data_IF_751641783462
#
_entry.id   IF_751641783462
#
_cell.length_a   1.000
_cell.length_b   1.000
_cell.length_c   1.000
_cell.angle_alpha   90.00
_cell.angle_beta   90.00
_cell.angle_gamma   90.00
#
_symmetry.space_group_name_H-M   'P 1'
#
loop_
_entity.id
_entity.type
_entity.pdbx_description
1 polymer ?
#
# COMPACT_ATOMS: atom_id res chain seq x y z
N UNK A 1 12.43 -1.21 -12.69
CA UNK A 1 12.71 -0.16 -12.06
C UNK A 1 12.17 0.91 -13.32
N UNK A 2 11.36 1.77 -13.68
CA UNK A 2 11.19 2.96 -14.28
C UNK A 2 11.16 4.10 -13.49
N UNK A 3 12.03 4.69 -13.96
CA UNK A 3 12.46 6.21 -12.87
C UNK A 3 12.37 6.96 -13.98
N UNK A 4 11.02 7.82 -13.60
CA UNK A 4 11.41 8.69 -14.00
C UNK A 4 11.97 10.49 -13.48
N UNK A 5 12.92 11.16 -14.13
CA UNK A 5 13.42 12.21 -13.61
C UNK A 5 12.31 13.28 -13.56
N UNK A 6 12.28 14.15 -12.10
CA UNK A 6 11.67 15.36 -12.01
C UNK A 6 11.86 16.58 -12.41
N UNK A 7 11.35 16.68 -14.08
CA UNK A 7 12.22 17.98 -14.35
C UNK A 7 11.16 19.21 -14.16
N UNK A 8 11.71 20.69 -13.38
CA UNK A 8 11.46 21.64 -13.05
C UNK A 8 10.60 22.30 -14.29
N UNK A 9 9.38 22.33 -14.61
CA UNK A 9 9.06 23.50 -15.89
C UNK A 9 8.68 24.55 -15.25
N UNK A 10 9.52 25.72 -14.54
CA UNK A 10 8.86 26.72 -14.82
C UNK A 10 7.92 27.80 -15.73
N UNK A 11 7.22 28.03 -15.66
CA UNK A 11 6.46 29.10 -16.53
C UNK A 11 4.75 29.89 -15.86
N UNK A 12 5.28 31.00 -15.84
CA UNK A 12 4.33 31.93 -15.76
C UNK A 12 2.82 32.01 -15.48
N UNK A 13 2.09 32.54 -14.43
CA UNK A 13 0.95 33.18 -14.31
C UNK A 13 0.22 33.80 -15.07
N UNK A 14 -1.10 34.26 -15.42
CA UNK A 14 -1.56 35.17 -15.50
C UNK A 14 -3.07 35.10 -14.26
N UNK A 15 -2.86 36.17 -13.47
CA UNK A 15 -4.08 36.22 -12.66
C UNK A 15 -5.48 36.83 -13.10
N UNK A 16 -6.20 35.58 -12.62
CA UNK A 16 -7.77 36.43 -13.10
C UNK A 16 -8.61 36.09 -11.66
N UNK A 17 -9.50 37.24 -11.03
CA UNK A 17 -9.67 37.59 -9.92
C UNK A 17 -11.62 36.68 -10.39
N UNK A 18 -12.24 36.49 -9.51
CA UNK A 18 -13.71 35.57 -9.55
C UNK A 18 -14.08 35.16 -7.93
N UNK A 19 -14.77 35.78 -7.86
CA UNK A 19 -16.09 35.51 -6.32
C UNK A 19 -16.49 34.24 -6.41
N UNK A 20 -16.51 33.59 -5.22
CA UNK A 20 -17.38 32.98 -4.65
C UNK A 20 -18.16 31.21 -5.24
N UNK A 21 -18.05 30.78 -4.44
CA UNK A 21 -18.87 29.79 -3.61
C UNK A 21 -18.46 28.94 -2.86
N UNK A 22 -18.47 28.06 -1.92
CA UNK A 22 -18.57 27.27 -0.92
C UNK A 22 -18.98 26.14 -1.35
N UNK A 23 -18.62 25.21 -2.07
CA UNK A 23 -19.64 23.81 -2.12
C UNK A 23 -18.40 22.93 -1.25
N UNK A 24 -19.13 22.60 0.49
CA UNK A 24 -18.52 21.74 0.93
C UNK A 24 -17.47 20.47 0.12
N UNK A 25 -16.48 19.99 0.23
CA UNK A 25 -15.49 19.28 -0.10
C UNK A 25 -15.94 18.38 1.00
N UNK A 26 -16.38 16.93 0.78
CA UNK A 26 -16.52 15.86 1.44
C UNK A 26 -15.35 15.08 1.88
N UNK A 27 -15.30 15.44 2.76
CA UNK A 27 -14.19 14.96 3.61
C UNK A 27 -14.36 13.40 2.92
N UNK A 28 -13.04 12.69 2.76
CA UNK A 28 -13.64 11.25 2.82
C UNK A 28 -13.24 10.86 4.60
N UNK A 29 -14.32 10.52 5.38
CA UNK A 29 -13.78 10.27 6.71
C UNK A 29 -12.70 8.97 6.50
N UNK A 30 -11.50 9.55 7.08
CA UNK A 30 -10.58 8.64 7.52
C UNK A 30 -11.43 7.48 8.30
N UNK A 31 -10.95 6.03 8.49
CA UNK A 31 -11.57 5.16 9.05
C UNK A 31 -11.27 5.34 10.78
N UNK A 32 -12.76 5.48 11.51
CA UNK A 32 -12.37 5.80 12.92
C UNK A 32 -11.54 4.40 13.41
N UNK A 33 -10.62 4.78 13.86
CA UNK A 33 -9.55 4.05 14.55
C UNK A 33 -9.91 3.95 16.48
N UNK A 34 -11.01 4.88 16.50
CA UNK A 34 -11.24 5.04 18.08
C UNK A 34 -11.45 4.07 18.70
N UNK A 35 -11.98 2.61 18.03
CA UNK A 35 -12.65 1.36 18.73
C UNK A 35 -11.75 0.39 19.42
N UNK A 36 -10.53 0.41 18.92
CA UNK A 36 -9.91 -0.69 19.11
C UNK A 36 -9.26 -0.52 21.00
N UNK A 37 -10.40 -1.09 21.68
CA UNK A 37 -9.86 -1.34 23.35
C UNK A 37 -9.46 -2.39 23.36
N UNK A 38 -9.81 -3.57 22.60
CA UNK A 38 -9.05 -4.90 22.82
C UNK A 38 -7.66 -4.95 22.45
N UNK A 39 -6.72 -5.53 23.40
CA UNK A 39 -5.35 -5.49 23.25
C UNK A 39 -5.11 -6.81 22.00
N UNK A 40 -5.04 -5.92 20.82
CA UNK A 40 -4.98 -6.77 19.95
C UNK A 40 -3.30 -7.43 19.62
N UNK A 41 -3.21 -9.14 19.74
CA UNK A 41 -1.49 -9.08 19.38
C UNK A 41 -0.96 -8.50 17.77
N UNK A 42 -0.04 -7.61 18.08
CA UNK A 42 0.40 -6.99 17.10
C UNK A 42 1.94 -7.58 16.51
N UNK A 43 2.21 -8.22 17.62
CA UNK A 43 3.81 -8.74 17.60
C UNK A 43 4.74 -7.91 18.29
N UNK A 44 6.17 -8.62 18.21
CA UNK A 44 7.27 -7.90 18.98
C UNK A 44 7.58 -6.32 18.18
N UNK A 45 7.61 -5.67 18.49
CA UNK A 45 8.05 -4.21 17.70
C UNK A 45 9.58 -4.33 18.00
N UNK A 46 10.09 -5.21 18.85
CA UNK A 46 11.61 -4.95 18.95
C UNK A 46 12.21 -5.64 18.06
N UNK A 47 11.77 -6.47 17.63
CA UNK A 47 12.21 -7.23 15.85
C UNK A 47 12.15 -6.73 14.59
N UNK A 48 11.71 -5.43 14.63
CA UNK A 48 11.88 -4.46 13.54
C UNK A 48 12.24 -3.13 13.51
N UNK A 49 13.30 -2.59 12.72
CA UNK A 49 14.50 -1.51 12.53
C UNK A 49 13.25 -0.88 11.82
N UNK A 50 13.36 0.47 12.85
CA UNK A 50 12.18 1.87 12.19
C UNK A 50 13.37 2.65 11.00
N UNK A 51 14.44 2.30 10.77
CA UNK A 51 15.37 3.09 9.16
C UNK A 51 15.18 4.28 9.51
N UNK A 52 15.39 4.97 10.67
CA UNK A 52 15.41 6.22 10.73
C UNK A 52 16.67 6.71 11.07
N UNK A 53 17.99 6.27 11.03
CA UNK A 53 19.91 6.28 11.52
C UNK A 53 19.71 7.70 10.76
N UNK A 54 20.46 8.08 11.05
CA UNK A 54 21.68 9.48 10.77
C UNK A 54 22.69 9.09 10.19
N UNK A 55 23.87 9.73 9.92
CA UNK A 55 25.42 9.69 9.58
C UNK A 55 25.48 8.56 8.54
N UNK A 56 24.10 9.15 7.23
CA UNK A 56 24.06 7.89 6.18
C UNK A 56 25.23 8.28 5.64
N UNK A 57 25.47 7.74 3.91
CA UNK A 57 26.35 8.13 3.03
C UNK A 57 25.62 9.20 1.79
N UNK A 58 25.77 9.72 1.16
CA UNK A 58 25.60 10.44 -0.20
C UNK A 58 24.30 10.43 -0.95
N UNK A 59 23.79 8.93 -0.77
CA UNK A 59 23.08 7.87 -1.76
C UNK A 59 22.43 7.75 -0.75
N UNK A 60 20.69 7.91 -0.91
CA UNK A 60 19.61 7.36 -0.27
C UNK A 60 18.66 7.08 -0.75
N UNK A 61 18.28 6.01 -0.59
CA UNK A 61 16.91 5.19 -1.22
C UNK A 61 16.02 5.14 -0.04
N UNK A 62 14.72 5.91 -0.05
CA UNK A 62 13.88 6.15 0.92
C UNK A 62 12.17 5.46 0.52
N UNK A 63 12.38 4.63 1.25
CA UNK A 63 10.47 3.93 1.14
C UNK A 63 9.83 4.56 1.89
N UNK A 64 8.87 4.66 0.96
CA UNK A 64 7.86 5.43 1.49
C UNK A 64 7.00 4.08 1.09
N UNK A 65 5.56 3.84 2.84
CA UNK A 65 4.86 3.62 2.58
C UNK A 65 3.38 3.95 3.01
N UNK A 66 2.21 3.52 3.25
CA UNK A 66 1.18 4.26 3.95
C UNK A 66 1.49 3.79 5.85
N UNK A 67 1.96 2.79 5.75
CA UNK A 67 2.40 2.20 7.14
C UNK A 67 1.47 0.87 7.69
N UNK A 68 1.81 0.28 8.34
CA UNK A 68 0.78 -0.21 10.26
C UNK A 68 0.72 -0.53 11.05
N UNK A 69 0.55 -0.15 12.00
CA UNK A 69 0.43 -0.38 13.44
C UNK A 69 0.83 -2.04 14.06
N UNK A 70 0.53 -2.94 12.88
CA UNK A 70 1.00 -3.88 13.22
C UNK A 70 2.01 -4.93 12.94
N UNK A 71 2.52 -5.13 14.16
CA UNK A 71 4.37 -5.14 13.89
C UNK A 71 4.85 -6.00 13.57
N UNK A 72 4.04 -7.21 13.53
CA UNK A 72 4.66 -8.34 12.75
C UNK A 72 4.24 -8.17 11.27
N UNK A 73 3.22 -7.43 10.81
CA UNK A 73 2.84 -7.26 9.87
C UNK A 73 3.73 -6.30 8.75
N UNK A 74 4.06 -5.15 9.68
CA UNK A 74 4.88 -4.21 9.40
C UNK A 74 6.21 -5.07 8.83
N UNK A 75 6.95 -5.62 9.73
CA UNK A 75 8.54 -6.71 9.91
C UNK A 75 8.06 -7.30 8.35
N UNK A 76 7.33 -8.17 8.11
CA UNK A 76 7.14 -9.40 7.23
C UNK A 76 6.91 -8.57 5.95
N UNK A 77 6.14 -7.64 5.68
CA UNK A 77 5.90 -6.96 4.37
C UNK A 77 6.61 -5.50 3.94
N UNK A 78 6.51 -4.57 4.98
CA UNK A 78 7.50 -3.37 4.69
C UNK A 78 8.57 -3.34 4.84
N UNK A 79 9.10 -4.13 5.86
CA UNK A 79 10.47 -4.73 6.20
C UNK A 79 10.95 -5.32 5.41
N UNK A 80 10.26 -6.57 4.60
CA UNK A 80 10.92 -7.03 3.79
C UNK A 80 11.00 -7.01 2.31
N UNK A 81 10.51 -5.78 1.95
CA UNK A 81 10.56 -5.13 0.71
C UNK A 81 12.02 -4.03 1.06
N UNK A 82 12.08 -3.23 2.29
CA UNK A 82 12.94 -2.78 2.07
C UNK A 82 14.66 -3.12 2.80
N UNK A 83 14.55 -4.92 3.02
CA UNK A 83 15.49 -5.91 3.00
C UNK A 83 16.08 -6.36 2.08
N UNK A 84 15.22 -6.51 0.96
CA UNK A 84 15.39 -6.50 -0.38
C UNK A 84 16.04 -5.59 -1.36
N UNK A 85 15.77 -4.42 -1.09
CA UNK A 85 16.31 -3.04 -1.34
C UNK A 85 17.42 -3.11 -1.18
N UNK A 86 17.91 -2.71 0.56
CA UNK A 86 19.36 -2.90 1.38
C UNK A 86 20.32 -4.05 0.36
N UNK A 87 19.96 -5.07 0.22
CA UNK A 87 20.69 -6.25 -0.72
C UNK A 87 20.72 -6.03 -2.21
N UNK A 88 19.93 -5.49 -2.76
CA UNK A 88 20.19 -5.29 -4.09
C UNK A 88 21.02 -4.05 -4.47
N UNK A 89 21.05 -2.96 -3.62
CA UNK A 89 21.69 -1.59 -3.21
C UNK A 89 22.51 -1.40 -2.42
N UNK A 90 22.98 -2.27 -2.35
CA UNK A 90 24.51 -2.49 -1.13
C UNK A 90 25.06 -1.15 -0.57
N UNK A 91 25.25 0.04 -1.54
CA UNK A 91 26.30 1.29 -1.99
C UNK A 91 25.05 2.34 -1.38
N UNK A 92 23.48 2.14 -0.82
CA UNK A 92 22.59 3.25 -0.69
C UNK A 92 22.84 3.01 0.68
N UNK A 93 22.00 3.80 1.24
CA UNK A 93 21.31 3.80 3.06
C UNK A 93 19.96 3.81 2.15
N UNK A 94 19.50 2.22 3.06
CA UNK A 94 17.59 2.48 2.85
C UNK A 94 17.06 2.92 3.93
N UNK A 95 16.34 3.60 3.93
CA UNK A 95 15.83 3.94 5.03
C UNK A 95 13.89 4.38 4.76
N UNK A 96 13.39 4.76 5.99
CA UNK A 96 11.74 4.32 5.87
C UNK A 96 11.17 5.89 5.92
N UNK A 97 9.92 5.91 5.37
CA UNK A 97 9.03 7.07 5.87
C UNK A 97 7.74 6.06 5.52
N UNK A 98 7.12 6.99 6.60
CA UNK A 98 5.33 6.54 6.40
C UNK A 98 4.21 7.98 6.01
N UNK A 99 3.14 7.65 5.38
CA UNK A 99 2.31 8.33 4.96
C UNK A 99 1.46 8.91 6.02
N UNK A 100 1.11 7.65 6.50
CA UNK A 100 0.29 7.66 7.74
C UNK A 100 0.46 8.11 9.05
N UNK A 101 0.01 9.88 9.29
CA UNK A 101 0.45 10.49 10.94
C UNK A 101 0.03 9.26 11.68
N UNK A 102 -1.74 8.80 11.51
CA UNK A 102 -2.44 8.20 12.52
C UNK A 102 -1.42 7.17 12.83
N UNK A 103 -1.06 6.12 11.84
CA UNK A 103 -0.15 5.16 12.15
C UNK A 103 1.38 5.44 12.95
N UNK A 104 1.89 6.81 13.00
CA UNK A 104 3.05 7.17 13.31
C UNK A 104 3.00 7.15 14.92
N UNK A 105 1.82 8.04 14.99
CA UNK A 105 1.55 8.54 16.60
C UNK A 105 1.58 7.04 17.09
N UNK A 106 0.26 5.94 16.50
CA UNK A 106 -0.02 4.97 17.61
C UNK A 106 1.45 3.86 17.97
N UNK A 107 2.16 3.80 16.93
CA UNK A 107 3.62 2.79 17.07
C UNK A 107 3.97 3.76 18.25
N UNK A 108 4.37 4.95 17.97
CA UNK A 108 4.68 5.73 19.09
C UNK A 108 4.59 5.98 20.15
N UNK A 109 3.32 5.86 20.42
CA UNK A 109 2.66 5.55 21.67
C UNK A 109 2.58 4.12 22.42
N UNK A 110 2.15 3.34 21.81
CA UNK A 110 2.45 1.89 22.28
C UNK A 110 3.28 0.91 22.29
N UNK A 111 4.55 1.66 21.22
CA UNK A 111 6.01 0.68 21.22
C UNK A 111 7.13 1.77 21.65
N UNK A 112 7.02 3.21 21.22
CA UNK A 112 8.30 4.00 21.45
C UNK A 112 9.00 3.47 20.66
N UNK A 113 8.26 3.40 19.20
CA UNK A 113 9.18 2.98 17.99
C UNK A 113 8.89 4.57 17.52
N UNK A 114 9.86 5.57 17.22
CA UNK A 114 9.96 7.10 16.32
C UNK A 114 9.76 6.46 14.94
N UNK A 115 9.00 6.51 14.04
CA UNK A 115 9.01 6.49 12.73
C UNK A 115 8.68 7.46 12.14
N UNK A 116 9.81 7.99 11.20
CA UNK A 116 9.68 9.33 9.97
C UNK A 116 8.37 9.71 9.55
N UNK A 117 7.24 10.20 9.33
CA UNK A 117 6.41 10.70 8.11
C UNK A 117 7.22 11.60 7.12
N UNK A 118 6.65 11.29 5.89
CA UNK A 118 7.51 12.18 4.25
C UNK A 118 8.23 13.19 4.91
N UNK A 119 7.52 14.13 5.28
CA UNK A 119 8.59 15.54 5.49
C UNK A 119 9.58 15.33 6.73
N UNK A 120 9.20 14.31 7.63
CA UNK A 120 10.64 14.90 8.46
C UNK A 120 11.55 13.48 7.90
N UNK A 121 11.49 12.42 7.24
CA UNK A 121 12.56 11.56 6.71
C UNK A 121 12.94 12.80 4.87
N UNK A 122 12.47 13.43 4.75
CA UNK A 122 13.44 14.21 3.60
C UNK A 122 13.91 15.34 4.37
N UNK A 123 13.47 16.06 5.44
CA UNK A 123 14.52 17.56 6.39
C UNK A 123 15.63 16.50 6.96
N UNK A 124 15.33 15.16 7.07
CA UNK A 124 16.75 14.09 7.45
C UNK A 124 17.48 14.32 6.28
N UNK A 125 16.92 13.77 5.04
CA UNK A 125 18.19 13.17 4.38
C UNK A 125 18.78 14.71 3.88
N UNK A 126 18.28 16.03 3.90
CA UNK A 126 18.84 17.29 3.90
C UNK A 126 20.30 17.45 5.06
N UNK A 127 19.43 17.05 5.84
CA UNK A 127 20.42 17.19 7.29
C UNK A 127 21.25 15.97 7.26
N UNK A 128 21.61 14.83 6.70
CA UNK A 128 22.70 14.06 6.71
C UNK A 128 23.18 14.30 5.25
N UNK A 129 22.81 15.57 4.74
CA UNK A 129 23.87 15.85 3.36
C UNK A 129 23.97 14.75 2.43
N UNK A 130 22.69 14.44 2.30
CA UNK A 130 22.45 13.14 0.90
C UNK A 130 22.40 14.30 -0.65
N UNK A 131 23.14 13.73 -1.14
CA UNK A 131 23.09 14.55 -2.93
C UNK A 131 22.15 13.56 -3.77
N UNK A 132 22.13 12.18 -3.77
CA UNK A 132 21.24 11.47 -4.27
C UNK A 132 20.13 10.63 -3.34
N UNK A 133 19.11 11.16 -4.16
CA UNK A 133 17.98 10.49 -3.21
C UNK A 133 16.60 10.01 -4.34
N UNK A 134 16.95 8.71 -3.59
CA UNK A 134 15.57 7.88 -4.42
C UNK A 134 14.47 7.34 -3.76
N UNK A 135 13.42 8.30 -3.94
CA UNK A 135 12.23 7.50 -3.62
C UNK A 135 11.45 6.38 -4.06
N UNK A 136 11.44 5.21 -2.97
CA UNK A 136 10.50 3.93 -4.20
C UNK A 136 9.03 3.96 -2.60
N UNK A 137 7.84 4.54 -3.22
CA UNK A 137 6.60 3.94 -2.62
C UNK A 137 6.21 2.91 -3.07
N UNK A 138 6.11 2.24 -1.49
CA UNK A 138 5.19 0.97 -1.99
C UNK A 138 3.73 0.92 -2.04
N UNK A 139 3.14 2.13 -2.54
CA UNK A 139 2.16 1.96 -3.03
C UNK A 139 1.47 0.96 -4.05
N UNK A 140 0.28 0.53 -3.62
CA UNK A 140 -0.50 -0.51 -5.09
C UNK A 140 -0.41 0.33 -6.63
N UNK A 141 -0.96 1.44 -6.51
CA UNK A 141 -1.44 1.89 -7.05
C UNK A 141 -1.12 3.74 -7.48
N UNK A 142 -1.05 4.29 -8.77
CA UNK A 142 -1.00 6.11 -8.61
C UNK A 142 -2.65 6.72 -7.81
N UNK A 143 -2.68 6.78 -6.89
CA UNK A 143 -3.81 7.37 -6.25
C UNK A 143 -3.27 8.10 -5.32
N UNK A 144 -4.40 8.90 -4.41
CA UNK A 144 -4.30 10.38 -3.92
C UNK A 144 -2.98 10.37 -3.28
N UNK A 145 -2.33 9.24 -2.19
CA UNK A 145 -1.68 9.03 -1.37
C UNK A 145 -0.15 8.94 -1.84
N UNK A 146 0.01 8.88 -3.32
CA UNK A 146 1.23 8.70 -4.60
C UNK A 146 1.19 10.27 -5.05
N UNK A 147 -0.11 10.40 -5.38
CA UNK A 147 0.23 12.43 -5.58
C UNK A 147 0.40 13.18 -5.09
N UNK A 148 0.18 12.65 -3.37
CA UNK A 148 0.64 14.20 -2.67
C UNK A 148 1.96 13.88 -2.17
N UNK A 149 2.60 12.12 -2.31
CA UNK A 149 4.18 12.08 -1.92
C UNK A 149 4.37 12.82 -3.12
N UNK A 150 4.64 13.33 -4.32
CA UNK A 150 5.21 13.32 -4.92
C UNK A 150 5.32 15.20 -5.49
N UNK A 151 3.48 15.61 -4.86
CA UNK A 151 3.99 17.05 -4.53
C UNK A 151 4.72 17.19 -3.39
N UNK A 152 4.92 16.54 -2.04
CA UNK A 152 5.82 16.93 -1.19
C UNK A 152 7.01 17.04 -1.78
N UNK A 153 7.34 15.30 -2.73
CA UNK A 153 8.73 15.49 -3.09
C UNK A 153 9.15 17.16 -3.92
N UNK A 154 8.48 17.71 -5.11
CA UNK A 154 8.35 18.26 -5.38
C UNK A 154 9.29 19.99 -4.84
N UNK A 155 8.72 20.19 -3.55
CA UNK A 155 9.32 21.01 -2.51
C UNK A 155 10.58 20.99 -2.46
N UNK A 156 11.08 19.75 -2.38
CA UNK A 156 12.85 19.51 -1.89
C UNK A 156 13.99 19.68 -3.47
N UNK A 157 13.49 19.24 -4.41
CA UNK A 157 14.05 19.26 -6.41
C UNK A 157 15.06 20.04 -5.86
N UNK A 158 15.51 21.15 -5.39
CA UNK A 158 16.58 22.26 -5.54
C UNK A 158 17.40 21.59 -4.24
N UNK A 159 16.91 20.66 -3.41
CA UNK A 159 17.54 20.20 -2.02
C UNK A 159 18.64 19.34 -2.20
N UNK A 160 18.67 19.04 -3.57
CA UNK A 160 19.50 17.18 -4.05
C UNK A 160 20.42 17.48 -5.36
N UNK A 161 21.39 17.11 -5.46
CA UNK A 161 21.65 16.98 -6.83
C UNK A 161 20.94 16.41 -7.55
N UNK A 162 20.35 15.32 -7.04
CA UNK A 162 19.26 14.43 -7.94
C UNK A 162 18.56 13.59 -7.06
N UNK A 163 17.56 13.92 -7.33
CA UNK A 163 16.09 13.32 -6.89
C UNK A 163 15.34 12.59 -7.97
N UNK A 164 14.63 10.93 -7.39
CA UNK A 164 13.95 10.57 -8.42
C UNK A 164 12.91 9.91 -7.08
N UNK A 165 12.02 9.47 -7.92
CA UNK A 165 10.35 8.81 -7.53
C UNK A 165 10.28 7.85 -8.27
N UNK A 166 10.13 6.44 -8.19
CA UNK A 166 9.62 4.93 -8.45
C UNK A 166 8.22 5.28 -8.56
N UNK A 167 7.82 4.34 -9.55
CA UNK A 167 6.21 4.16 -10.06
C UNK A 167 5.64 3.10 -8.57
N UNK A 168 4.12 3.54 -8.57
CA UNK A 168 3.69 2.54 -7.98
C UNK A 168 3.71 1.13 -8.89
N UNK A 169 3.15 0.16 -7.91
CA UNK A 169 3.45 -1.09 -8.06
C UNK A 169 2.77 -1.43 -9.34
N UNK A 170 1.36 -1.06 -9.61
CA UNK A 170 0.58 -1.61 -10.38
C UNK A 170 0.39 -0.67 -11.57
N UNK A 171 1.22 -0.57 -12.37
CA UNK A 171 1.26 0.92 -13.40
C UNK A 171 1.21 0.39 -14.99
N UNK A 172 1.83 -0.92 -14.94
CA UNK A 172 2.01 -1.15 -16.42
C UNK A 172 1.53 -2.29 -16.99
N UNK A 173 1.23 -3.37 -17.77
CA UNK A 173 0.68 -4.36 -17.77
C UNK A 173 1.37 -5.36 -17.80
N UNK A 174 2.83 -5.23 -17.86
CA UNK A 174 3.71 -5.98 -17.33
C UNK A 174 4.31 -6.09 -15.92
N UNK A 175 4.23 -5.40 -15.14
CA UNK A 175 3.57 -5.51 -13.43
C UNK A 175 2.71 -5.98 -12.86
N UNK A 176 1.12 -5.75 -13.60
CA UNK A 176 0.01 -6.76 -13.64
C UNK A 176 0.21 -8.05 -13.52
N UNK A 177 0.97 -8.14 -14.91
CA UNK A 177 1.18 -9.61 -15.02
C UNK A 177 1.94 -10.51 -14.12
N UNK A 178 3.33 -9.82 -13.62
CA UNK A 178 4.67 -10.15 -12.41
C UNK A 178 3.53 -10.41 -11.30
N UNK A 179 3.03 -9.39 -10.88
CA UNK A 179 2.05 -9.25 -9.61
C UNK A 179 0.89 -10.58 -9.85
N UNK A 180 0.32 -10.79 -10.94
CA UNK A 180 -0.67 -12.39 -11.04
C UNK A 180 0.01 -13.17 -11.00
N UNK A 181 1.47 -13.40 -11.48
CA UNK A 181 2.39 -14.70 -11.60
C UNK A 181 2.59 -15.01 -10.17
N UNK A 182 2.96 -13.74 -9.33
CA UNK A 182 3.73 -14.01 -7.70
C UNK A 182 2.57 -14.07 -7.03
N UNK A 183 0.93 -13.59 -7.45
CA UNK A 183 0.21 -14.12 -6.10
C UNK A 183 -0.42 -15.75 -6.78
N UNK A 184 -0.56 -16.28 -7.42
CA UNK A 184 -0.64 -17.80 -7.76
C UNK A 184 0.21 -18.58 -7.77
N UNK A 185 1.49 -18.16 -7.69
CA UNK A 185 2.61 -19.38 -7.12
C UNK A 185 2.50 -19.25 -5.96
N UNK A 186 2.28 -17.94 -5.04
CA UNK A 186 2.05 -17.96 -3.57
C UNK A 186 0.70 -19.14 -3.23
N UNK A 187 -0.11 -18.51 -4.01
CA UNK A 187 -1.61 -19.51 -3.81
C UNK A 187 -1.68 -20.89 -4.02
N UNK A 188 -0.65 -21.63 -5.10
CA UNK A 188 -0.66 -23.14 -5.78
C UNK A 188 -1.33 -23.84 -5.32
N UNK A 189 -0.64 -24.16 -4.09
CA UNK A 189 -1.18 -25.26 -2.98
C UNK A 189 -2.34 -25.68 -2.95
N UNK A 190 -2.87 -24.41 -2.60
CA UNK A 190 -4.62 -24.34 -2.95
C UNK A 190 -5.49 -24.59 -3.98
N UNK A 191 -4.38 -24.17 -5.14
CA UNK A 191 -5.12 -24.34 -6.19
C UNK A 191 -5.44 -25.98 -6.95
N UNK A 192 -6.23 -26.36 -6.23
CA UNK A 192 -6.75 -28.04 -6.81
C UNK A 192 -8.09 -28.12 -7.10
N UNK A 193 -8.32 -27.35 -8.09
CA UNK A 193 -9.51 -27.25 -8.45
C UNK A 193 -10.79 -27.44 -7.57
N UNK A 194 -11.15 -27.51 -6.39
CA UNK A 194 -12.50 -27.46 -5.63
C UNK A 194 -12.19 -26.05 -5.04
N UNK A 195 -11.10 -25.31 -4.93
CA UNK A 195 -10.83 -24.13 -3.86
C UNK A 195 -10.97 -22.72 -4.60
N UNK A 196 -11.75 -22.11 -4.21
CA UNK A 196 -12.07 -20.53 -4.88
C UNK A 196 -10.47 -19.84 -3.94
N UNK A 197 -10.10 -19.16 -4.64
CA UNK A 197 -9.27 -18.16 -3.98
C UNK A 197 -9.75 -17.02 -4.30
N UNK A 198 -9.35 -15.98 -3.27
CA UNK A 198 -10.23 -14.89 -2.89
C UNK A 198 -9.23 -13.56 -2.44
N UNK A 199 -9.20 -12.47 -3.81
CA UNK A 199 -8.01 -11.43 -3.09
C UNK A 199 -8.70 -10.58 -2.69
N UNK A 200 -8.61 -9.81 -1.56
CA UNK A 200 -9.31 -8.56 -1.02
C UNK A 200 -8.12 -7.43 -1.10
N UNK A 201 -9.11 -6.50 -1.59
CA UNK A 201 -8.38 -5.03 -1.96
C UNK A 201 -8.46 -4.26 -1.37
N UNK A 202 -7.93 -3.18 -0.87
CA UNK A 202 -8.95 -1.87 -0.02
C UNK A 202 -10.02 -1.29 -0.85
N UNK A 203 -9.89 -0.89 -2.06
CA UNK A 203 -11.08 -0.36 -2.93
C UNK A 203 -10.53 1.46 -2.58
N UNK A 204 -10.89 2.49 -3.71
CA UNK A 204 -11.18 3.26 -3.27
C UNK A 204 -12.13 4.04 -4.84
N UNK A 205 -12.62 5.44 -4.37
CA UNK A 205 -13.69 6.38 -5.14
C UNK A 205 -12.84 6.61 -6.24
N UNK A 206 -11.34 6.89 -6.27
CA UNK A 206 -10.67 7.10 -7.16
C UNK A 206 -10.98 6.77 -8.54
N UNK A 207 -10.31 7.11 -9.75
CA UNK A 207 -10.13 6.40 -11.30
C UNK A 207 -9.51 5.60 -10.59
N UNK A 208 -7.87 5.29 -9.93
CA UNK A 208 -7.20 4.41 -9.94
C UNK A 208 -7.62 3.03 -9.06
N UNK A 209 -8.84 2.60 -8.84
CA UNK A 209 -9.81 1.70 -8.31
C UNK A 209 -9.40 0.57 -9.56
N UNK A 210 -9.90 1.04 -10.77
CA UNK A 210 -10.13 0.03 -11.77
C UNK A 210 -8.86 -0.82 -12.11
N UNK A 211 -7.08 -0.99 -11.23
CA UNK A 211 -6.59 -1.56 -10.98
C UNK A 211 -6.89 -3.03 -10.48
N UNK A 212 -8.09 -3.19 -9.89
CA UNK A 212 -8.70 -4.10 -9.39
C UNK A 212 -9.34 -5.26 -10.28
N UNK A 213 -10.26 -4.69 -11.26
CA UNK A 213 -10.40 -4.99 -12.48
C UNK A 213 -9.59 -5.45 -13.65
N UNK A 214 -8.71 -4.70 -14.12
CA UNK A 214 -7.43 -5.50 -14.66
C UNK A 214 -6.82 -6.08 -13.92
N UNK A 215 -6.46 -6.29 -13.06
CA UNK A 215 -6.40 -7.80 -12.07
C UNK A 215 -6.98 -8.87 -12.25
N UNK A 216 -8.20 -8.71 -12.18
CA UNK A 216 -9.23 -10.07 -12.23
C UNK A 216 -9.04 -10.56 -13.95
N UNK A 217 -9.44 -9.58 -14.71
CA UNK A 217 -8.97 -9.61 -16.32
C UNK A 217 -7.71 -10.56 -16.72
N UNK A 218 -6.85 -10.17 -16.02
CA UNK A 218 -5.28 -10.37 -15.86
C UNK A 218 -5.04 -11.87 -15.60
N UNK A 219 -6.05 -12.36 -14.44
CA UNK A 219 -6.30 -14.07 -13.97
C UNK A 219 -6.79 -14.67 -14.86
N UNK A 220 -7.88 -14.63 -15.63
CA UNK A 220 -8.62 -14.83 -15.95
C UNK A 220 -7.78 -15.34 -18.03
N UNK A 221 -7.69 -14.27 -17.98
CA UNK A 221 -6.40 -14.34 -19.62
C UNK A 221 -5.92 -15.54 -19.09
N UNK A 222 -5.06 -15.45 -17.91
CA UNK A 222 -3.86 -16.78 -17.82
C UNK A 222 -4.40 -17.85 -17.05
N UNK A 223 -6.06 -18.28 -17.31
CA UNK A 223 -6.48 -19.14 -17.28
C UNK A 223 -6.48 -19.86 -15.90
N UNK A 224 -6.99 -18.77 -14.90
CA UNK A 224 -7.18 -18.45 -13.33
C UNK A 224 -8.82 -18.54 -12.74
N UNK A 225 -9.42 -19.55 -13.60
CA UNK A 225 -10.80 -19.20 -13.27
C UNK A 225 -11.54 -19.06 -12.18
N UNK A 226 -10.77 -19.51 -10.88
CA UNK A 226 -11.16 -19.55 -9.60
C UNK A 226 -10.25 -19.24 -8.69
N UNK A 227 -10.15 -17.53 -9.08
CA UNK A 227 -9.47 -16.46 -8.64
C UNK A 227 -9.82 -15.28 -8.76
N UNK A 228 -10.50 -14.72 -7.41
CA UNK A 228 -11.37 -13.77 -7.45
C UNK A 228 -10.82 -12.49 -6.90
N UNK A 229 -10.64 -10.60 -7.21
CA UNK A 229 -10.25 -9.77 -6.95
C UNK A 229 -11.71 -9.19 -6.62
N UNK A 230 -11.72 -8.74 -4.96
CA UNK A 230 -12.71 -7.98 -4.76
C UNK A 230 -12.60 -6.72 -3.67
N UNK A 231 -12.78 -6.00 -3.54
CA UNK A 231 -12.53 -4.44 -2.43
C UNK A 231 -13.51 -4.61 -1.13
N UNK A 232 -13.11 -4.07 -0.10
CA UNK A 232 -13.60 -3.60 1.14
C UNK A 232 -14.18 -2.82 0.95
N UNK A 233 -14.23 -1.09 0.03
CA UNK A 233 -14.82 -0.26 -0.10
C UNK A 233 -15.08 0.42 -1.36
N UNK A 234 -15.11 -0.46 -2.53
CA UNK A 234 -15.12 0.06 -3.66
C UNK A 234 -15.88 -1.27 -4.30
N UNK A 235 -15.73 -1.28 -5.30
CA UNK A 235 -15.91 -2.29 -7.04
C UNK A 235 -14.63 -3.02 -7.03
N UNK A 236 -14.51 -4.23 -7.68
CA UNK A 236 -15.61 -5.22 -7.19
C UNK A 236 -15.93 -5.27 -5.88
N UNK A 237 -17.32 -5.87 -5.59
CA UNK A 237 -17.62 -6.05 -3.87
C UNK A 237 -17.87 -7.13 -3.59
N UNK A 238 -17.66 -7.52 -2.47
CA UNK A 238 -17.79 -8.94 -1.54
C UNK A 238 -18.92 -9.46 -2.39
N UNK A 239 -19.91 -8.92 -2.62
CA UNK A 239 -21.42 -9.66 -3.12
C UNK A 239 -20.76 -10.31 -5.06
N UNK A 240 -19.97 -9.22 -5.55
CA UNK A 240 -19.79 -10.09 -6.36
C UNK A 240 -18.82 -11.11 -6.49
N UNK A 241 -17.73 -10.97 -5.82
CA UNK A 241 -16.77 -11.99 -5.35
C UNK A 241 -17.84 -13.34 -5.00
N UNK A 242 -18.72 -13.42 -4.20
CA UNK A 242 -19.45 -14.26 -3.57
C UNK A 242 -20.23 -15.13 -4.70
N UNK A 243 -20.72 -14.14 -6.11
CA UNK A 243 -21.74 -14.55 -6.87
C UNK A 243 -20.50 -15.01 -8.11
N UNK A 244 -19.50 -14.90 -7.89
CA UNK A 244 -18.23 -15.74 -8.88
C UNK A 244 -17.96 -17.22 -8.34
N UNK A 245 -17.58 -17.18 -7.19
CA UNK A 245 -17.53 -18.06 -6.42
C UNK A 245 -18.65 -19.06 -6.28
N UNK A 246 -19.63 -18.98 -6.16
CA UNK A 246 -20.74 -19.66 -6.47
C UNK A 246 -20.90 -20.26 -7.43
N UNK A 247 -21.17 -19.46 -8.95
CA UNK A 247 -21.21 -19.87 -10.36
C UNK A 247 -20.30 -20.78 -10.41
N UNK A 248 -18.50 -20.60 -9.97
CA UNK A 248 -17.94 -21.73 -10.14
C UNK A 248 -17.78 -22.81 -9.50
N UNK A 249 -18.97 -23.31 -8.74
CA UNK A 249 -19.18 -24.64 -8.12
C UNK A 249 -18.04 -24.95 -6.86
N UNK A 250 -17.23 -24.13 -6.78
CA UNK A 250 -16.12 -24.46 -5.77
C UNK A 250 -17.15 -24.78 -4.32
N UNK A 251 -16.33 -25.66 -3.23
CA UNK A 251 -16.51 -26.00 -2.43
C UNK A 251 -15.87 -25.38 -1.34
N UNK A 252 -14.70 -24.76 -1.20
CA UNK A 252 -13.92 -24.24 -0.06
C UNK A 252 -13.60 -23.22 -0.64
N UNK A 253 -12.93 -21.95 -0.06
CA UNK A 253 -12.76 -20.65 -0.01
C UNK A 253 -11.37 -20.35 0.98
N UNK A 254 -10.36 -19.65 0.13
CA UNK A 254 -9.24 -19.20 0.28
C UNK A 254 -9.33 -17.38 0.44
N UNK A 255 -9.14 -17.29 1.33
CA UNK A 255 -9.08 -15.46 1.49
C UNK A 255 -7.19 -15.08 1.57
N UNK A 256 -7.34 -13.90 1.01
CA UNK A 256 -6.05 -13.34 0.64
C UNK A 256 -5.83 -12.11 0.94
N UNK A 257 -5.45 -11.10 1.60
CA UNK A 257 -5.42 -9.73 1.14
C UNK A 257 -4.47 -9.02 -0.54
N UNK A 258 -5.05 -8.32 -1.33
CA UNK A 258 -4.27 -7.82 -2.47
C UNK A 258 -4.07 -6.18 -1.88
N UNK A 259 -2.86 -6.55 -0.90
CA UNK A 259 -2.55 -5.18 -0.06
C UNK A 259 -1.11 -5.48 0.34
N UNK A 260 -0.08 -4.04 0.43
CA UNK A 260 1.15 -4.10 0.72
C UNK A 260 1.17 -4.98 2.09
N UNK A 261 0.10 -4.35 3.12
CA UNK A 261 0.30 -4.56 4.72
C UNK A 261 -0.87 -5.60 4.72
N UNK A 262 -0.72 -6.18 5.82
CA UNK A 262 -1.84 -6.87 6.31
C UNK A 262 -2.17 -6.22 8.04
N UNK A 263 -3.35 -4.92 7.40
CA UNK A 263 -3.48 -4.10 8.81
C UNK A 263 -4.37 -4.63 8.93
N UNK A 264 -5.71 -3.48 9.39
CA UNK A 264 -6.96 -3.74 10.43
C UNK A 264 -7.74 -4.17 9.13
N UNK A 265 -7.96 -3.78 8.06
CA UNK A 265 -8.48 -4.55 7.20
C UNK A 265 -8.10 -5.54 6.69
N UNK A 266 -7.19 -6.32 6.87
CA UNK A 266 -6.68 -7.75 6.69
C UNK A 266 -7.12 -8.38 7.79
N UNK A 267 -7.29 -7.97 8.95
CA UNK A 267 -7.34 -8.72 10.14
C UNK A 267 -8.89 -8.78 10.68
N UNK A 268 -9.70 -7.63 10.33
CA UNK A 268 -11.25 -7.67 10.76
C UNK A 268 -12.21 -7.52 9.38
N UNK A 269 -11.89 -6.72 8.53
CA UNK A 269 -12.75 -7.04 7.45
C UNK A 269 -12.43 -8.20 6.23
N UNK A 270 -11.74 -8.67 6.47
CA UNK A 270 -11.53 -9.73 5.79
C UNK A 270 -11.28 -11.45 6.81
N UNK A 271 -10.56 -11.47 7.55
CA UNK A 271 -10.38 -12.59 8.68
C UNK A 271 -11.34 -12.59 9.66
N UNK A 272 -11.82 -11.41 10.09
CA UNK A 272 -12.68 -11.07 11.29
C UNK A 272 -13.79 -11.91 11.47
N UNK A 273 -14.31 -11.99 12.72
CA UNK A 273 -15.55 -13.13 13.61
C UNK A 273 -16.76 -12.33 12.97
N UNK A 274 -16.90 -10.56 13.07
CA UNK A 274 -17.88 -10.01 12.94
C UNK A 274 -18.60 -9.96 11.67
N UNK A 275 -20.09 -9.88 11.94
CA UNK A 275 -20.81 -9.60 10.79
C UNK A 275 -20.21 -8.75 9.79
N UNK A 276 -20.25 -8.78 8.79
CA UNK A 276 -19.84 -8.27 7.39
C UNK A 276 -18.87 -8.56 7.01
N UNK A 277 -17.60 -9.21 7.98
CA UNK A 277 -16.46 -9.53 7.42
C UNK A 277 -16.30 -10.72 5.95
N UNK A 278 -15.31 -10.53 5.11
CA UNK A 278 -15.47 -11.51 3.79
C UNK A 278 -15.84 -12.87 4.65
N UNK A 279 -14.54 -13.80 5.62
CA UNK A 279 -14.64 -15.02 6.46
C UNK A 279 -16.59 -15.26 6.89
N UNK A 280 -16.70 -14.28 7.32
CA UNK A 280 -18.43 -14.66 7.90
C UNK A 280 -19.10 -14.90 6.94
N UNK A 281 -19.05 -13.82 5.84
CA UNK A 281 -20.25 -13.80 4.53
C UNK A 281 -19.70 -15.10 3.34
N UNK A 282 -18.70 -15.57 3.57
CA UNK A 282 -18.66 -16.95 2.90
C UNK A 282 -19.09 -17.86 4.09
N UNK A 283 -18.48 -18.25 5.23
CA UNK A 283 -18.90 -18.61 6.32
C UNK A 283 -20.54 -19.06 6.18
N UNK A 284 -21.81 -17.81 6.31
CA UNK A 284 -22.71 -18.26 6.35
C UNK A 284 -23.53 -18.47 4.39
N UNK A 285 -22.55 -18.75 3.24
CA UNK A 285 -22.72 -19.16 2.44
C UNK A 285 -22.57 -20.65 2.36
N UNK A 286 -21.66 -21.06 3.27
CA UNK A 286 -22.03 -22.55 3.51
C UNK A 286 -20.26 -23.05 2.85
N UNK A 287 -19.59 -22.09 2.60
CA UNK A 287 -18.26 -22.51 2.60
C UNK A 287 -17.19 -22.89 3.31
#
# INVERSE_FOLDING_TARGET
LLMTPLAACGSGAPSASGSGTESGVGSSAAPDLSQDTEEVDTGDASLDDPRNQDQIGEKELLVVSFGTSYNDSRRLTIGAIETALAEAFPDWSVRRAFTSQIIIDRVRERDGVEIDNVKAALDRAVDNGVKTLVVQPTHLMDGLEYTDLVDELAQYTDAFEHIAVGAPLLTSDGDFQAVADAITQATAQYDDGDTAICFMGHGTEAESNRIYGEMQQVLEAAGHDRYYVGTVEAEPTLEDVLAGVKDSGAHRVVLQPLMIVAGDHANNDMAGDEEGSWKRAFQDAGY
#
